data_IF_240164580085
#
_entry.id   IF_240164580085
#
_cell.length_a   1.000
_cell.length_b   1.000
_cell.length_c   1.000
_cell.angle_alpha   90.00
_cell.angle_beta   90.00
_cell.angle_gamma   90.00
#
_symmetry.space_group_name_H-M   'P 1'
#
loop_
_entity.id
_entity.type
_entity.pdbx_description
1 polymer ?
#
# COMPACT_ATOMS: atom_id res chain seq x y z
N UNK A 1 9.39 -0.35 -21.75
CA UNK A 1 8.29 -1.33 -20.95
C UNK A 1 8.95 -2.74 -20.42
N UNK A 2 9.56 -3.23 -19.68
CA UNK A 2 9.91 -4.75 -19.05
C UNK A 2 9.55 -5.76 -19.63
N UNK A 3 9.65 -6.57 -20.62
CA UNK A 3 9.32 -7.39 -21.50
C UNK A 3 8.14 -8.46 -20.64
N UNK A 4 8.88 -8.59 -19.15
CA UNK A 4 8.21 -9.63 -18.38
C UNK A 4 6.96 -9.36 -18.05
N UNK A 5 6.40 -8.19 -17.89
CA UNK A 5 5.10 -7.58 -17.79
C UNK A 5 4.14 -7.93 -18.82
N UNK A 6 4.52 -8.00 -20.20
CA UNK A 6 3.40 -8.43 -20.68
C UNK A 6 3.24 -10.12 -20.80
N UNK A 7 4.58 -11.02 -20.61
CA UNK A 7 4.63 -12.09 -20.39
C UNK A 7 3.33 -12.63 -19.15
N UNK A 8 4.10 -11.71 -18.26
CA UNK A 8 3.05 -12.20 -16.96
C UNK A 8 1.29 -11.57 -17.10
N UNK A 9 1.20 -10.76 -17.86
CA UNK A 9 -0.27 -10.02 -17.77
C UNK A 9 -0.79 -10.81 -19.02
N UNK A 10 -0.40 -11.44 -20.13
CA UNK A 10 -0.77 -12.39 -20.84
C UNK A 10 -1.04 -14.27 -20.62
N UNK A 11 -0.04 -14.28 -19.34
CA UNK A 11 -0.61 -15.23 -18.96
C UNK A 11 -1.57 -15.60 -17.53
N UNK A 12 -2.09 -14.24 -17.29
CA UNK A 12 -2.71 -14.29 -16.09
C UNK A 12 -3.93 -13.38 -16.39
N UNK A 13 -4.63 -13.48 -17.26
CA UNK A 13 -6.29 -12.64 -17.76
C UNK A 13 -7.30 -12.59 -16.79
N UNK A 14 -7.21 -13.36 -15.66
CA UNK A 14 -7.27 -13.35 -14.74
C UNK A 14 -7.37 -12.26 -13.67
N UNK A 15 -6.19 -11.58 -13.76
CA UNK A 15 -5.89 -10.21 -13.27
C UNK A 15 -6.64 -8.81 -13.85
N UNK A 16 -7.10 -9.09 -14.82
CA UNK A 16 -8.01 -8.04 -15.26
C UNK A 16 -7.56 -6.78 -15.38
N UNK A 17 -6.04 -6.49 -16.30
CA UNK A 17 -4.66 -5.67 -15.74
C UNK A 17 -5.38 -5.09 -17.05
N UNK A 18 -6.00 -3.45 -17.09
CA UNK A 18 -5.89 -2.63 -18.05
C UNK A 18 -5.25 -2.06 -19.01
N UNK A 19 -3.78 -1.52 -17.70
CA UNK A 19 -2.68 -1.39 -18.43
C UNK A 19 -1.73 -1.38 -17.81
N UNK A 20 -0.35 -1.60 -18.73
CA UNK A 20 0.63 -1.47 -18.10
C UNK A 20 1.29 -0.02 -18.38
N UNK A 21 1.99 0.47 -17.31
CA UNK A 21 2.98 1.79 -17.85
C UNK A 21 4.57 1.73 -16.94
N UNK A 22 5.52 2.38 -17.93
CA UNK A 22 6.62 2.42 -17.16
C UNK A 22 6.62 3.36 -15.36
N UNK A 23 7.36 2.54 -14.91
CA UNK A 23 8.13 3.01 -13.43
C UNK A 23 8.89 4.22 -13.97
N UNK A 24 9.03 5.28 -12.79
CA UNK A 24 9.75 6.09 -12.61
C UNK A 24 11.22 6.32 -11.67
N UNK A 25 11.70 6.69 -11.36
CA UNK A 25 12.96 6.35 -10.37
C UNK A 25 13.29 5.81 -8.80
N UNK A 26 11.53 6.16 -8.48
CA UNK A 26 11.33 5.94 -7.16
C UNK A 26 9.86 5.88 -7.19
N UNK A 27 9.13 4.90 -6.15
CA UNK A 27 8.10 4.82 -5.48
C UNK A 27 7.02 5.99 -5.83
N UNK A 28 7.24 7.16 -5.85
CA UNK A 28 6.82 8.61 -5.70
C UNK A 28 6.56 8.64 -7.18
N UNK A 29 7.09 8.31 -7.99
CA UNK A 29 7.63 8.65 -9.58
C UNK A 29 6.45 7.50 -9.92
N UNK A 30 7.14 6.23 -9.97
CA UNK A 30 5.85 5.13 -10.45
C UNK A 30 4.26 5.37 -10.13
N UNK A 31 3.70 5.72 -9.27
CA UNK A 31 2.84 6.04 -8.50
C UNK A 31 2.13 7.10 -9.66
N UNK A 32 2.84 8.13 -9.51
CA UNK A 32 2.44 9.40 -10.52
C UNK A 32 2.08 8.61 -12.13
N UNK A 33 3.13 8.37 -12.14
CA UNK A 33 2.54 7.74 -14.00
C UNK A 33 1.76 6.20 -13.85
N UNK A 34 1.33 5.77 -13.06
CA UNK A 34 0.67 4.80 -12.53
C UNK A 34 -0.95 5.93 -12.97
N UNK A 35 -1.30 7.04 -12.44
CA UNK A 35 -1.90 8.15 -11.59
C UNK A 35 -2.44 8.53 -13.17
N UNK A 36 -1.34 8.81 -14.03
CA UNK A 36 -1.78 9.79 -15.27
C UNK A 36 -2.04 8.81 -16.49
N UNK A 37 -2.19 7.46 -16.00
CA UNK A 37 -2.57 6.74 -17.09
C UNK A 37 -4.50 6.26 -16.87
N UNK A 38 -4.79 6.67 -15.48
CA UNK A 38 -6.10 6.47 -15.40
C UNK A 38 -6.90 7.65 -15.77
N UNK A 39 -8.36 7.25 -16.64
CA UNK A 39 -9.26 8.03 -16.93
C UNK A 39 -9.27 9.35 -15.85
N UNK A 40 -9.43 10.39 -17.04
CA UNK A 40 -9.98 11.71 -16.51
C UNK A 40 -11.23 11.73 -15.60
N UNK A 41 -11.34 12.27 -14.22
CA UNK A 41 -12.88 11.89 -13.06
C UNK A 41 -13.07 11.62 -12.27
N UNK A 42 -13.92 12.03 -11.69
CA UNK A 42 -13.73 11.51 -9.94
C UNK A 42 -14.08 10.42 -9.65
N UNK A 43 -13.42 10.06 -8.60
CA UNK A 43 -13.47 8.56 -8.32
C UNK A 43 -12.68 8.50 -6.80
N UNK A 44 -12.56 7.07 -6.61
CA UNK A 44 -11.34 5.87 -5.77
C UNK A 44 -10.66 6.05 -6.49
N UNK A 45 -8.82 5.65 -5.69
CA UNK A 45 -7.80 4.89 -6.33
C UNK A 45 -7.11 4.28 -5.09
N UNK A 46 -6.82 3.38 -5.24
CA UNK A 46 -6.52 2.22 -4.42
C UNK A 46 -4.94 2.07 -5.06
N UNK A 47 -4.09 2.63 -4.25
CA UNK A 47 -2.74 2.35 -4.56
C UNK A 47 -2.10 0.62 -3.79
N UNK A 48 -1.75 0.12 -4.24
CA UNK A 48 -1.12 -1.28 -3.83
C UNK A 48 0.12 -1.98 -3.94
N UNK A 49 1.09 -2.48 -3.00
CA UNK A 49 2.29 -2.23 -3.35
C UNK A 49 2.31 -4.29 -4.09
N UNK A 50 2.85 -4.31 -5.29
CA UNK A 50 2.45 -6.18 -5.82
C UNK A 50 3.43 -6.91 -4.61
N UNK A 51 4.17 -6.72 -4.11
CA UNK A 51 4.99 -7.61 -2.96
C UNK A 51 4.03 -7.95 -2.02
N UNK A 52 2.34 -7.62 -1.43
CA UNK A 52 2.01 -7.85 -0.92
C UNK A 52 0.74 -9.15 -1.29
N UNK A 53 1.19 -10.30 -1.63
CA UNK A 53 -0.08 -10.99 -2.31
C UNK A 53 -0.92 -11.16 -1.29
N UNK A 54 -1.58 -11.18 -0.25
CA UNK A 54 -2.27 -11.64 0.70
C UNK A 54 -3.48 -10.34 1.23
N UNK A 55 -3.28 -9.58 0.10
CA UNK A 55 -4.44 -8.77 0.55
C UNK A 55 -5.54 -9.15 0.38
N UNK A 56 -6.34 -9.01 1.89
CA UNK A 56 -8.40 -9.67 2.05
C UNK A 56 -9.00 -8.73 1.66
N UNK A 57 -10.02 -9.01 1.02
CA UNK A 57 -11.23 -8.64 0.40
C UNK A 57 -11.25 -7.44 1.31
N UNK A 58 -11.94 -8.02 2.72
CA UNK A 58 -12.62 -7.46 3.47
C UNK A 58 -11.49 -6.06 3.72
N UNK A 59 -10.13 -6.01 4.07
CA UNK A 59 -9.24 -4.92 4.34
C UNK A 59 -9.67 -4.15 3.20
N UNK A 60 -9.51 -4.36 1.44
CA UNK A 60 -9.54 -3.97 0.61
C UNK A 60 -11.01 -2.79 0.80
N UNK A 61 -12.00 -3.53 1.13
CA UNK A 61 -13.15 -3.24 1.32
C UNK A 61 -13.43 -1.97 2.84
N UNK A 62 -13.10 -2.47 3.40
CA UNK A 62 -12.87 -1.34 5.03
C UNK A 62 -12.31 -0.02 4.31
N UNK A 63 -11.13 0.03 3.86
CA UNK A 63 -10.27 1.07 3.21
C UNK A 63 -11.13 1.92 2.11
N UNK A 64 -11.66 1.37 0.89
CA UNK A 64 -12.70 2.06 0.45
C UNK A 64 -14.09 2.89 1.03
N UNK A 65 -14.26 2.07 1.57
CA UNK A 65 -15.68 2.58 2.43
C UNK A 65 -15.18 3.36 3.33
N UNK A 66 -13.95 3.72 4.01
CA UNK A 66 -13.21 4.81 5.00
C UNK A 66 -12.99 5.91 4.03
N UNK A 67 -12.26 5.72 3.21
CA UNK A 67 -11.83 6.94 2.30
C UNK A 67 -13.09 7.68 1.83
N UNK A 68 -14.28 6.90 1.38
CA UNK A 68 -15.65 7.44 0.73
C UNK A 68 -16.03 8.52 1.94
N UNK A 69 -15.41 8.70 2.76
CA UNK A 69 -16.35 9.18 3.85
C UNK A 69 -15.04 10.57 4.61
N UNK A 70 -13.80 10.57 4.19
CA UNK A 70 -12.52 10.88 5.00
C UNK A 70 -11.65 11.57 3.86
N UNK A 71 -11.79 11.01 2.09
CA UNK A 71 -11.41 11.35 1.64
C UNK A 71 -10.03 10.64 1.67
N UNK A 72 -10.14 9.75 2.52
CA UNK A 72 -8.32 8.85 2.54
C UNK A 72 -8.30 8.26 3.76
N UNK A 73 -7.73 6.33 2.79
CA UNK A 73 -7.86 5.83 4.08
C UNK A 73 -6.66 4.70 3.88
N UNK A 74 -5.90 4.15 5.12
CA UNK A 74 -4.70 3.31 5.06
C UNK A 74 -5.22 2.11 6.18
N UNK A 75 -4.34 1.19 5.74
CA UNK A 75 -5.03 0.02 6.88
C UNK A 75 -3.35 0.21 7.58
N UNK A 76 -3.62 -0.80 8.82
CA UNK A 76 -2.47 -0.38 9.80
C UNK A 76 -2.61 -1.85 10.56
N UNK A 77 -1.56 -2.13 11.07
CA UNK A 77 -1.51 -3.52 12.04
C UNK A 77 -0.92 -2.86 13.37
N UNK A 78 -0.94 -3.42 14.55
CA UNK A 78 -0.24 -2.59 15.93
C UNK A 78 1.06 -3.29 15.36
N UNK A 79 1.86 -2.72 15.83
CA UNK A 79 3.57 -2.98 16.07
C UNK A 79 3.50 -4.05 17.18
N UNK A 80 4.45 -5.06 16.40
CA UNK A 80 4.92 -6.50 17.67
C UNK A 80 5.97 -5.87 18.60
N UNK A 81 7.06 -5.25 17.70
CA UNK A 81 8.30 -5.23 18.69
C UNK A 81 8.40 -3.78 18.94
N UNK A 82 9.33 -4.06 19.93
CA UNK A 82 9.48 -2.65 20.88
C UNK A 82 10.57 -1.82 19.60
N UNK A 83 9.79 -0.54 19.63
CA UNK A 83 10.58 0.14 18.24
C UNK A 83 11.14 1.86 19.75
N UNK A 84 12.54 1.71 19.10
CA UNK A 84 13.16 2.75 19.92
C UNK A 84 13.60 4.01 18.72
N UNK A 85 13.05 4.91 19.58
CA UNK A 85 13.54 6.25 18.36
C UNK A 85 15.54 6.36 18.41
N UNK A 86 15.89 6.49 17.56
CA UNK A 86 17.26 6.38 17.18
C UNK A 86 17.34 8.02 16.86
N UNK A 87 18.24 8.86 17.64
CA UNK A 87 18.46 10.16 17.34
C UNK A 87 20.19 10.66 17.35
N UNK A 88 20.64 11.88 17.70
CA UNK A 88 22.08 12.35 17.43
C UNK A 88 22.45 12.27 19.19
N UNK A 89 21.56 12.07 20.14
CA UNK A 89 21.45 12.04 21.54
C UNK A 89 21.32 10.44 22.24
N UNK A 90 21.21 9.62 21.12
CA UNK A 90 21.47 8.04 21.62
C UNK A 90 19.55 8.14 21.48
N UNK A 91 19.27 6.81 21.90
CA UNK A 91 17.94 6.43 22.16
C UNK A 91 17.36 5.67 23.00
N UNK A 92 15.79 5.96 22.84
CA UNK A 92 14.65 6.32 23.55
C UNK A 92 13.68 5.33 22.99
N UNK A 93 13.06 4.38 24.05
CA UNK A 93 12.12 3.42 23.60
C UNK A 93 10.41 4.21 22.98
N UNK A 94 9.92 4.09 22.22
CA UNK A 94 8.48 4.18 21.87
C UNK A 94 7.04 3.45 22.51
N UNK A 95 6.09 4.09 22.75
CA UNK A 95 5.09 3.61 23.19
C UNK A 95 4.29 2.98 22.34
N UNK A 96 4.52 1.82 22.45
CA UNK A 96 3.98 0.70 21.00
C UNK A 96 2.99 0.71 20.94
N UNK A 97 1.69 0.67 21.86
CA UNK A 97 0.82 1.04 21.91
C UNK A 97 -0.21 2.21 20.95
N UNK A 98 0.87 3.35 20.89
CA UNK A 98 0.71 3.97 20.16
C UNK A 98 0.66 4.42 19.01
N UNK A 99 2.05 3.46 18.29
CA UNK A 99 2.48 2.77 17.05
C UNK A 99 1.25 1.89 16.08
N UNK A 100 1.58 2.38 14.81
CA UNK A 100 1.26 1.21 14.07
C UNK A 100 1.71 1.19 12.88
N UNK A 101 2.26 0.31 12.14
CA UNK A 101 2.71 -0.16 10.83
C UNK A 101 1.52 0.03 9.97
N UNK A 102 2.23 0.64 8.80
CA UNK A 102 1.10 1.09 7.69
C UNK A 102 1.33 -0.06 6.58
N UNK A 103 0.42 -0.57 6.02
CA UNK A 103 0.37 -1.24 4.48
C UNK A 103 -0.64 -0.75 3.54
N UNK A 104 -0.69 -1.98 2.90
CA UNK A 104 -0.92 -1.30 1.48
C UNK A 104 -2.59 -2.09 1.53
N UNK A 105 -3.89 -2.25 0.31
CA UNK A 105 -3.72 -0.44 -0.45
C UNK A 105 -3.75 0.61 0.77
N UNK A 106 -3.29 1.59 0.03
CA UNK A 106 -3.65 2.86 0.58
C UNK A 106 -4.81 3.66 -0.85
N UNK A 107 -6.24 3.95 0.01
CA UNK A 107 -7.22 4.21 -0.77
C UNK A 107 -7.17 6.16 -0.74
N UNK A 108 -7.34 6.85 -2.06
CA UNK A 108 -7.52 8.10 -1.80
C UNK A 108 -8.75 8.26 -2.99
N UNK A 109 -9.10 9.75 -2.55
CA UNK A 109 -9.58 10.57 -3.54
C UNK A 109 -8.84 10.78 -4.86
N UNK A 110 -9.27 9.90 -6.17
CA UNK A 110 -8.29 10.31 -6.60
C UNK A 110 -8.01 12.00 -7.32
N UNK A 111 -9.10 12.70 -7.55
CA UNK A 111 -8.99 14.46 -7.96
C UNK A 111 -7.87 15.31 -6.99
N UNK A 112 -8.67 14.61 -5.90
CA UNK A 112 -7.44 15.33 -4.77
C UNK A 112 -5.77 15.27 -4.13
N UNK A 113 -5.78 13.79 -4.54
CA UNK A 113 -4.93 12.60 -4.70
C UNK A 113 -3.54 13.31 -5.83
N UNK A 114 -4.06 13.50 -7.21
CA UNK A 114 -3.57 14.41 -8.01
C UNK A 114 -3.04 15.43 -7.40
N UNK A 115 -3.85 16.25 -6.84
CA UNK A 115 -3.48 17.51 -6.86
C UNK A 115 -1.98 17.41 -5.44
N UNK A 116 -2.13 16.68 -4.60
CA UNK A 116 -0.96 16.28 -3.73
C UNK A 116 0.59 15.82 -4.60
N UNK A 117 -0.33 15.04 -5.58
CA UNK A 117 1.22 14.95 -6.29
C UNK A 117 1.55 15.60 -7.33
N UNK A 118 1.43 16.99 -7.63
CA UNK A 118 1.58 18.46 -8.09
C UNK A 118 3.37 18.56 -7.92
N UNK A 119 3.46 18.39 -6.49
CA UNK A 119 4.19 19.00 -5.79
C UNK A 119 5.40 18.00 -6.29
N UNK A 120 7.01 18.37 -5.84
CA UNK A 120 7.84 17.57 -6.13
C UNK A 120 8.19 16.69 -5.55
N UNK A 121 9.16 15.45 -6.07
CA UNK A 121 9.60 14.20 -5.09
C UNK A 121 10.55 14.87 -3.37
N UNK A 122 10.12 14.33 -2.70
CA UNK A 122 10.88 14.61 -1.58
C UNK A 122 11.76 13.14 -0.66
N UNK A 123 12.23 12.82 0.07
CA UNK A 123 13.03 11.96 0.09
C UNK A 123 12.26 11.59 1.28
N UNK A 124 11.45 12.00 2.15
CA UNK A 124 10.72 11.52 3.53
C UNK A 124 9.42 10.92 2.86
N UNK A 125 8.90 11.15 1.56
CA UNK A 125 7.50 10.39 0.93
C UNK A 125 8.11 8.67 0.97
N UNK A 126 7.78 8.40 2.19
CA UNK A 126 7.69 6.93 2.26
C UNK A 126 6.77 6.01 1.36
N UNK A 127 5.32 6.08 1.80
CA UNK A 127 4.04 5.91 0.95
C UNK A 127 3.48 7.12 0.69
N UNK A 128 2.16 6.63 -0.23
CA UNK A 128 0.95 7.79 -0.93
C UNK A 128 -0.11 8.61 0.41
N UNK A 129 0.04 8.09 1.86
CA UNK A 129 -0.50 8.63 2.89
C UNK A 129 0.89 10.26 3.28
N UNK A 130 2.12 9.90 3.31
CA UNK A 130 3.06 11.03 3.43
C UNK A 130 2.78 11.94 2.47
N UNK A 131 2.56 11.48 0.94
CA UNK A 131 2.50 13.05 0.14
C UNK A 131 0.86 13.61 0.24
N UNK A 132 0.07 12.49 0.66
CA UNK A 132 -1.63 13.02 1.06
C UNK A 132 -1.43 14.15 2.25
N UNK A 133 -0.90 13.74 2.99
CA UNK A 133 -0.50 14.85 4.73
C UNK A 133 0.26 15.69 4.62
N UNK A 134 1.12 15.47 3.17
CA UNK A 134 1.82 16.84 2.99
C UNK A 134 0.94 17.98 2.35
N UNK A 135 0.32 17.22 1.66
CA UNK A 135 -1.10 18.35 0.92
C UNK A 135 -1.95 18.96 1.96
N UNK A 136 -1.57 19.10 3.08
CA UNK A 136 -2.49 19.46 4.51
C UNK A 136 -3.65 18.47 4.81
N UNK A 137 -3.79 17.12 4.72
CA UNK A 137 -5.15 16.60 4.12
C UNK A 137 -4.64 15.22 5.29
N UNK A 138 -5.60 15.03 5.80
CA UNK A 138 -5.54 13.71 7.30
C UNK A 138 -5.99 12.54 6.83
N UNK A 139 -4.97 11.40 7.16
CA UNK A 139 -6.02 10.01 6.38
C UNK A 139 -6.49 9.56 7.73
N UNK A 140 -7.71 8.59 7.40
CA UNK A 140 -8.05 7.63 8.22
C UNK A 140 -7.47 6.32 8.56
N UNK A 141 -6.96 5.65 9.46
CA UNK A 141 -6.76 4.82 9.99
C UNK A 141 -7.64 3.39 9.91
N UNK A 142 -7.52 2.26 9.20
CA UNK A 142 -8.51 1.15 9.19
C UNK A 142 -7.94 -0.15 9.48
N UNK A 143 -8.29 -0.76 10.35
CA UNK A 143 -7.93 -2.25 10.68
C UNK A 143 -6.99 -2.73 9.02
N UNK A 144 -5.88 -3.18 9.45
CA UNK A 144 -5.07 -4.13 8.26
C UNK A 144 -5.38 -5.15 8.78
N UNK A 145 -4.63 -6.42 7.65
CA UNK A 145 -4.85 -7.61 8.33
C UNK A 145 -3.11 -8.05 8.27
N UNK A 146 -2.81 -8.81 9.71
CA UNK A 146 -1.21 -9.52 9.63
C UNK A 146 -0.89 -10.74 8.54
N UNK A 147 -1.69 -11.17 7.87
CA UNK A 147 -1.09 -12.29 6.81
C UNK A 147 -1.15 -11.08 5.77
N UNK A 148 -1.15 -9.81 5.64
CA UNK A 148 -0.88 -8.95 4.63
C UNK A 148 0.68 -8.60 4.26
N UNK A 149 1.50 -9.59 4.82
CA UNK A 149 2.88 -8.77 4.69
C UNK A 149 3.61 -8.43 3.45
N UNK A 150 4.39 -7.65 3.77
CA UNK A 150 5.48 -7.19 2.71
C UNK A 150 6.55 -7.99 2.66
N UNK A 151 6.88 -8.69 1.86
CA UNK A 151 7.75 -9.63 0.81
C UNK A 151 8.80 -8.98 0.87
N UNK A 152 9.72 -8.80 1.26
CA UNK A 152 10.92 -7.96 1.19
C UNK A 152 12.60 -8.80 1.31
N UNK A 153 12.75 -10.09 2.41
CA UNK A 153 13.54 -10.74 2.52
C UNK A 153 13.53 -12.27 2.09
N UNK A 154 14.27 -13.02 1.82
CA UNK A 154 14.16 -14.16 1.02
C UNK A 154 13.17 -14.76 1.93
N UNK A 155 13.15 -14.65 3.70
CA UNK A 155 12.77 -15.56 5.04
C UNK A 155 11.13 -15.34 5.19
N UNK A 156 10.88 -13.88 4.19
CA UNK A 156 9.57 -13.47 3.80
C UNK A 156 8.52 -14.62 2.89
N UNK A 157 9.18 -14.81 1.94
CA UNK A 157 9.04 -15.95 1.45
C UNK A 157 8.18 -17.08 1.64
N UNK A 158 9.21 -17.79 2.89
CA UNK A 158 8.74 -18.90 3.72
C UNK A 158 7.57 -18.76 3.84
N UNK A 159 7.82 -17.75 4.77
CA UNK A 159 5.87 -17.04 5.30
C UNK A 159 4.76 -17.04 4.27
N UNK A 160 5.29 -16.57 2.78
CA UNK A 160 3.93 -16.83 2.14
C UNK A 160 3.69 -17.70 1.47
N UNK A 161 4.55 -18.88 1.09
CA UNK A 161 4.15 -20.42 0.94
C UNK A 161 3.44 -20.99 2.00
N UNK A 162 3.64 -20.89 3.55
CA UNK A 162 3.01 -20.88 4.74
C UNK A 162 1.40 -20.66 4.82
N UNK A 163 1.60 -19.26 4.69
CA UNK A 163 -0.15 -18.79 4.05
C UNK A 163 -0.24 -19.23 2.98
N UNK A 164 0.39 -19.31 1.77
CA UNK A 164 -0.74 -20.25 0.50
C UNK A 164 -1.20 -21.39 0.84
N UNK A 165 -0.29 -22.39 1.90
CA UNK A 165 -0.53 -23.83 2.41
C UNK A 165 -1.84 -23.48 3.36
N UNK A 166 -1.98 -22.75 3.97
CA UNK A 166 -3.37 -22.41 5.15
C UNK A 166 -4.51 -22.00 4.31
N UNK A 167 -4.48 -21.16 2.94
CA UNK A 167 -5.75 -21.21 2.25
C UNK A 167 -6.14 -22.34 1.89
N UNK A 168 -5.19 -22.61 1.25
CA UNK A 168 -5.58 -23.79 0.45
C UNK A 168 -5.83 -25.49 0.90
N UNK A 169 -5.72 -25.22 2.44
CA UNK A 169 -5.98 -26.07 2.94
C UNK A 169 -8.01 -26.11 3.21
N UNK A 170 -8.02 -27.34 2.83
CA UNK A 170 -9.68 -27.25 2.89
C UNK A 170 -10.23 -27.11 4.75
N UNK A 171 -11.24 -25.82 4.65
CA UNK A 171 -12.06 -25.32 5.92
C UNK A 171 -11.79 -26.34 7.11
N UNK A 172 -10.89 -26.51 7.87
CA UNK A 172 -11.18 -27.25 8.78
C UNK A 172 -11.82 -27.08 10.35
N UNK A 173 -13.47 -26.71 9.52
CA UNK A 173 -14.57 -26.02 10.51
C UNK A 173 -15.89 -27.14 10.37
#
# INVERSE_FOLDING_TARGET
MHPAWEEVVTAHPEARVDRVVNGGAERFHSVREGMAALPEGTGWVGIHDAVRPFAEVDTIRRCYEAAEKSGAAIPVVPVKDTIRHVGEQGSAPLNRAALRAVQTPQVFSLPRLRVAYEVGYQPHFTDDASVWEFGGSDVTLVDGDLHNIKITTPEDLLSAEAFLSLRDAPNQA
#
